data_IF_803784283228
#
_entry.id   IF_803784283228
#
_cell.length_a   1.000
_cell.length_b   1.000
_cell.length_c   1.000
_cell.angle_alpha   90.00
_cell.angle_beta   90.00
_cell.angle_gamma   90.00
#
_symmetry.space_group_name_H-M   'P 1'
#
loop_
_entity.id
_entity.type
_entity.pdbx_description
1 polymer ?
#
# COMPACT_ATOMS: atom_id res chain seq x y z
N UNK A 1 21.17 -27.25 -1.30
CA UNK A 1 22.14 -27.34 -2.17
C UNK A 1 23.33 -26.44 -1.36
N UNK A 2 24.33 -26.65 -1.05
CA UNK A 2 25.36 -25.68 -1.21
C UNK A 2 26.01 -25.41 -2.59
N UNK A 3 25.89 -24.26 -3.09
CA UNK A 3 26.88 -24.41 -3.97
C UNK A 3 28.14 -24.60 -3.78
N UNK A 4 28.44 -25.84 -4.66
CA UNK A 4 29.56 -26.47 -5.06
C UNK A 4 30.17 -25.91 -6.40
N UNK A 5 31.06 -25.42 -5.91
CA UNK A 5 32.06 -25.00 -7.47
C UNK A 5 32.75 -23.28 -7.05
N UNK A 6 32.29 -22.61 -6.42
CA UNK A 6 32.41 -21.12 -6.40
C UNK A 6 33.24 -20.90 -5.68
N UNK A 7 34.51 -20.04 -6.04
CA UNK A 7 35.13 -19.95 -4.43
C UNK A 7 35.06 -18.67 -3.93
N UNK A 8 35.35 -18.87 -2.62
CA UNK A 8 34.89 -17.74 -1.78
C UNK A 8 35.62 -16.47 -2.48
N UNK A 9 36.47 -15.82 -3.19
CA UNK A 9 37.04 -15.40 -3.82
C UNK A 9 36.00 -14.50 -4.92
N UNK A 10 35.34 -15.64 -5.52
CA UNK A 10 34.86 -14.96 -6.98
C UNK A 10 33.25 -14.38 -6.41
N UNK A 11 32.79 -14.84 -5.10
CA UNK A 11 31.37 -14.64 -4.67
C UNK A 11 31.56 -13.50 -3.96
N UNK A 12 32.70 -12.77 -3.69
CA UNK A 12 33.72 -11.71 -3.02
C UNK A 12 33.60 -10.35 -3.89
N UNK A 13 34.35 -10.71 -4.83
CA UNK A 13 34.51 -10.14 -5.75
C UNK A 13 32.88 -9.59 -6.33
N UNK A 14 32.02 -10.69 -7.00
CA UNK A 14 30.83 -10.26 -7.01
C UNK A 14 29.97 -9.16 -6.31
N UNK A 15 30.63 -9.56 -4.80
CA UNK A 15 29.48 -8.60 -4.16
C UNK A 15 29.70 -7.14 -3.93
N UNK A 16 31.47 -7.02 -3.89
CA UNK A 16 31.84 -5.40 -4.27
C UNK A 16 31.64 -5.27 -5.28
N UNK A 17 31.46 -5.54 -6.56
CA UNK A 17 31.43 -4.89 -8.14
C UNK A 17 29.50 -4.74 -7.74
N UNK A 18 28.88 -6.01 -7.39
CA UNK A 18 27.08 -5.54 -7.18
C UNK A 18 26.74 -4.22 -6.31
N UNK A 19 27.53 -3.67 -5.49
CA UNK A 19 27.04 -2.50 -4.73
C UNK A 19 27.87 -1.53 -5.18
N UNK A 20 28.85 -1.62 -5.80
CA UNK A 20 29.65 -0.18 -6.49
C UNK A 20 28.58 -0.44 -7.45
N UNK A 21 28.05 -0.93 -8.73
CA UNK A 21 27.29 -0.41 -9.75
C UNK A 21 26.03 -0.03 -9.24
N UNK A 22 25.38 -1.13 -8.25
CA UNK A 22 24.27 -0.49 -8.02
C UNK A 22 24.11 0.33 -7.72
N UNK A 23 24.99 1.37 -6.81
CA UNK A 23 25.25 2.45 -6.04
C UNK A 23 25.54 3.71 -7.16
N UNK A 24 26.30 3.34 -8.59
CA UNK A 24 26.41 4.30 -10.08
C UNK A 24 25.26 4.45 -10.50
N UNK A 25 24.50 3.06 -10.70
CA UNK A 25 22.93 3.04 -11.14
C UNK A 25 21.44 4.03 -10.41
N UNK A 26 22.21 4.09 -8.65
CA UNK A 26 21.27 5.06 -8.33
C UNK A 26 21.39 6.46 -8.17
N UNK A 27 23.43 7.00 -8.75
CA UNK A 27 23.17 7.82 -8.53
C UNK A 27 22.74 8.69 -9.85
N UNK A 28 22.97 7.55 -11.28
CA UNK A 28 22.17 7.99 -12.34
C UNK A 28 20.76 8.42 -12.35
N UNK A 29 20.17 7.29 -11.42
CA UNK A 29 18.61 7.69 -11.40
C UNK A 29 18.45 8.89 -10.30
N UNK A 30 19.06 9.38 -9.78
CA UNK A 30 18.86 10.46 -8.84
C UNK A 30 19.12 11.36 -9.45
N UNK A 31 19.92 11.33 -10.34
CA UNK A 31 20.89 12.72 -10.56
C UNK A 31 19.71 12.86 -12.37
N UNK A 32 19.41 12.05 -12.73
CA UNK A 32 18.48 12.27 -13.56
C UNK A 32 16.97 12.68 -13.22
N UNK A 33 16.16 12.29 -11.99
CA UNK A 33 15.33 12.73 -11.03
C UNK A 33 14.87 13.94 -10.66
N UNK A 34 16.27 14.45 -9.70
CA UNK A 34 16.47 15.39 -9.32
C UNK A 34 16.92 17.14 -10.25
N UNK A 35 17.69 16.58 -11.68
CA UNK A 35 17.83 17.68 -12.54
C UNK A 35 16.27 17.85 -13.47
N UNK A 36 15.59 17.40 -13.39
CA UNK A 36 14.46 16.81 -14.20
C UNK A 36 12.92 17.37 -13.37
N UNK A 37 12.86 17.31 -11.40
CA UNK A 37 11.55 17.13 -10.66
C UNK A 37 11.55 18.75 -11.10
N UNK A 38 10.16 18.17 -11.03
CA UNK A 38 8.42 19.71 -10.73
C UNK A 38 9.60 20.71 -9.99
N UNK A 39 9.51 21.81 -10.28
CA UNK A 39 9.43 23.42 -10.09
C UNK A 39 8.36 23.95 -8.79
N UNK A 40 7.23 22.88 -8.96
CA UNK A 40 6.00 23.32 -8.09
C UNK A 40 5.43 22.32 -7.62
N UNK A 41 4.12 22.21 -7.63
CA UNK A 41 2.96 21.19 -7.71
C UNK A 41 3.21 21.17 -9.26
N UNK A 42 2.78 19.63 -9.34
CA UNK A 42 2.33 19.15 -10.37
C UNK A 42 0.54 18.54 -10.46
N UNK A 43 0.28 18.40 -11.29
CA UNK A 43 -1.10 18.00 -11.40
C UNK A 43 -1.73 17.18 -10.25
N UNK A 44 -3.43 16.81 -10.23
CA UNK A 44 -3.19 15.85 -9.50
C UNK A 44 -3.78 15.98 -8.28
N UNK A 45 -3.16 15.28 -7.29
CA UNK A 45 -3.32 15.15 -5.43
C UNK A 45 -1.95 16.03 -5.22
N UNK A 46 -1.28 16.39 -6.13
CA UNK A 46 0.42 16.85 -5.57
C UNK A 46 0.62 18.69 -4.80
N UNK A 47 -0.68 18.81 -5.21
CA UNK A 47 -0.69 20.24 -4.29
C UNK A 47 -1.40 20.35 -2.86
N UNK A 48 -2.36 19.34 -3.15
CA UNK A 48 -2.35 18.76 -1.72
C UNK A 48 -1.69 18.48 -0.91
N UNK A 49 -0.67 17.25 -1.37
CA UNK A 49 0.07 16.73 -0.66
C UNK A 49 1.12 17.65 0.38
N UNK A 50 1.78 18.65 -1.19
CA UNK A 50 2.61 19.46 -0.35
C UNK A 50 1.98 20.19 0.60
N UNK A 51 0.52 20.81 0.63
CA UNK A 51 0.34 22.01 1.76
C UNK A 51 0.16 21.47 2.61
N UNK A 52 -0.53 19.77 2.74
CA UNK A 52 -1.07 19.43 3.93
C UNK A 52 0.43 19.16 4.93
N UNK A 53 1.09 18.63 3.71
CA UNK A 53 2.43 18.10 4.55
C UNK A 53 3.40 19.18 5.25
N UNK A 54 3.45 20.27 4.59
CA UNK A 54 4.18 21.43 5.14
C UNK A 54 3.41 22.08 6.29
N UNK A 55 2.26 22.04 6.49
CA UNK A 55 1.66 21.86 8.11
C UNK A 55 0.67 21.37 9.14
N UNK A 56 0.95 19.99 8.46
CA UNK A 56 0.48 18.53 8.82
C UNK A 56 -0.92 18.70 8.93
N UNK A 57 -1.73 19.06 7.98
CA UNK A 57 -2.85 18.91 7.96
C UNK A 57 -3.37 17.73 7.68
N UNK A 58 -5.07 17.09 7.26
CA UNK A 58 -5.44 15.58 6.97
C UNK A 58 -6.02 16.17 5.86
N UNK A 59 -5.74 15.48 4.59
CA UNK A 59 -5.65 15.36 3.65
C UNK A 59 -6.83 14.74 2.63
N UNK A 60 -7.20 14.72 1.83
CA UNK A 60 -8.49 13.66 1.19
C UNK A 60 -7.89 11.81 1.89
N UNK A 61 -9.17 10.92 1.99
CA UNK A 61 -9.22 9.29 2.36
C UNK A 61 -7.92 9.03 1.53
N UNK A 62 -7.08 8.04 2.15
CA UNK A 62 -7.25 7.64 3.53
C UNK A 62 -6.00 8.31 3.84
N UNK A 63 -5.77 9.47 4.12
CA UNK A 63 -4.71 10.31 4.60
C UNK A 63 -3.22 10.39 4.56
N UNK A 64 -2.39 8.89 4.32
CA UNK A 64 -1.47 9.00 4.04
C UNK A 64 -0.72 9.18 4.77
N UNK A 65 -0.28 9.06 6.10
CA UNK A 65 0.03 9.92 7.01
C UNK A 65 1.34 9.68 7.49
N UNK A 66 2.13 8.42 6.73
CA UNK A 66 3.84 8.55 6.82
C UNK A 66 4.31 9.30 5.83
N UNK A 67 3.50 9.27 4.68
CA UNK A 67 3.84 9.86 3.53
C UNK A 67 3.77 11.57 4.06
N UNK A 68 3.26 11.95 5.06
CA UNK A 68 2.97 13.95 5.34
C UNK A 68 4.09 13.87 6.43
N UNK A 69 4.21 12.53 7.05
CA UNK A 69 5.26 12.49 8.40
C UNK A 69 7.09 13.16 7.68
N UNK A 70 6.86 12.25 6.66
CA UNK A 70 8.21 12.44 5.96
C UNK A 70 8.75 13.47 4.86
N UNK A 71 7.61 13.69 4.35
CA UNK A 71 7.08 15.29 3.60
C UNK A 71 7.72 16.12 4.47
N UNK A 72 6.85 16.13 5.67
CA UNK A 72 7.25 17.80 6.67
C UNK A 72 8.58 17.66 6.94
N UNK A 73 9.07 16.31 7.05
CA UNK A 73 10.66 16.52 7.52
C UNK A 73 11.45 17.28 6.26
N UNK A 74 11.09 17.01 5.18
CA UNK A 74 11.52 17.36 3.96
C UNK A 74 11.73 18.98 3.92
N UNK A 75 10.44 19.09 4.32
CA UNK A 75 10.23 20.24 4.17
C UNK A 75 10.40 21.34 5.09
N UNK A 76 10.86 21.13 6.62
CA UNK A 76 12.33 21.58 6.87
C UNK A 76 13.33 21.91 6.56
N UNK A 77 13.69 21.35 5.74
CA UNK A 77 14.83 21.54 4.54
C UNK A 77 14.79 23.18 4.04
N UNK A 78 13.48 23.02 3.79
CA UNK A 78 12.98 24.49 2.60
C UNK A 78 13.80 25.94 3.37
N UNK A 79 14.96 26.43 2.73
CA UNK A 79 14.93 27.72 3.27
C UNK A 79 13.83 28.94 3.00
N UNK A 80 12.61 28.84 2.50
CA UNK A 80 11.56 29.61 2.35
C UNK A 80 10.43 28.78 1.88
N UNK A 81 9.00 29.56 1.99
CA UNK A 81 7.93 28.46 1.76
C UNK A 81 7.81 28.73 0.25
N UNK A 82 8.42 29.17 -0.31
CA UNK A 82 8.94 29.33 -2.11
C UNK A 82 9.63 27.76 -2.63
N UNK A 83 10.40 27.28 -1.38
CA UNK A 83 11.09 26.06 -1.87
C UNK A 83 10.46 24.86 -1.41
N UNK A 84 9.52 24.86 -0.48
CA UNK A 84 8.35 23.98 0.23
C UNK A 84 8.48 22.52 -0.69
N UNK A 85 7.39 22.83 -1.99
CA UNK A 85 7.52 21.89 -3.02
C UNK A 85 8.42 21.31 -3.49
N UNK A 86 9.86 21.98 -3.75
CA UNK A 86 11.16 21.18 -4.14
C UNK A 86 11.41 20.60 -3.31
N UNK A 87 11.32 20.63 -1.91
CA UNK A 87 11.68 19.63 -0.99
C UNK A 87 10.95 18.08 -0.88
N UNK A 88 9.98 18.87 -1.18
CA UNK A 88 8.88 17.13 -0.72
C UNK A 88 8.73 16.21 -2.64
N UNK A 89 9.17 17.32 -3.55
CA UNK A 89 9.42 16.16 -4.68
C UNK A 89 10.84 15.60 -4.88
N UNK A 90 11.84 17.12 -3.85
CA UNK A 90 13.48 16.25 -4.26
C UNK A 90 13.24 14.77 -2.98
N UNK A 91 12.48 14.57 -1.77
CA UNK A 91 12.32 13.37 -1.27
C UNK A 91 11.89 12.44 -2.13
N UNK A 92 10.78 12.81 -3.17
CA UNK A 92 9.98 11.54 -3.80
C UNK A 92 10.92 11.53 -4.92
N UNK A 93 11.83 12.06 -5.66
CA UNK A 93 13.18 11.75 -6.47
C UNK A 93 14.32 10.66 -5.51
N UNK A 94 14.40 11.05 -4.85
CA UNK A 94 15.49 9.92 -3.84
C UNK A 94 14.90 8.73 -3.43
N UNK A 95 13.67 8.75 -3.16
CA UNK A 95 12.84 7.36 -2.84
C UNK A 95 12.87 6.56 -4.26
N UNK A 96 12.35 7.45 -5.41
CA UNK A 96 12.49 6.85 -6.44
C UNK A 96 14.23 6.06 -6.96
N UNK A 97 14.81 6.96 -6.76
CA UNK A 97 16.30 6.30 -7.03
C UNK A 97 16.80 5.06 -5.98
N UNK A 98 16.32 5.59 -4.99
CA UNK A 98 16.30 3.69 -3.68
C UNK A 98 15.48 2.14 -4.86
N UNK A 99 14.17 3.15 -5.08
CA UNK A 99 13.28 2.10 -6.03
C UNK A 99 14.31 1.20 -7.06
N UNK A 100 14.51 1.52 -7.25
CA UNK A 100 15.79 1.74 -8.89
C UNK A 100 17.15 0.73 -8.38
N UNK A 101 17.83 1.51 -7.09
CA UNK A 101 18.86 0.53 -6.36
C UNK A 101 18.29 -0.78 -5.89
N UNK A 102 17.13 -0.55 -5.41
CA UNK A 102 16.67 -2.18 -5.17
C UNK A 102 16.02 -3.14 -6.00
N UNK A 103 15.40 -2.24 -7.28
CA UNK A 103 15.79 -3.32 -8.40
C UNK A 103 16.76 -3.94 -8.87
N UNK A 104 17.38 -3.10 -9.13
CA UNK A 104 18.98 -3.43 -9.95
C UNK A 104 19.30 -4.60 -9.00
N UNK A 105 19.90 -4.86 -7.56
CA UNK A 105 19.97 -5.97 -6.73
C UNK A 105 18.88 -6.94 -6.83
N UNK A 106 17.63 -6.79 -7.13
CA UNK A 106 16.89 -7.63 -7.11
C UNK A 106 17.09 -8.48 -8.61
N UNK A 107 17.41 -7.61 -9.43
CA UNK A 107 17.59 -8.06 -11.13
C UNK A 107 19.38 -9.04 -11.23
N UNK A 108 19.76 -8.33 -10.60
CA UNK A 108 21.26 -8.83 -10.56
C UNK A 108 21.03 -10.78 -9.28
N UNK A 109 20.21 -10.49 -8.43
CA UNK A 109 20.30 -11.69 -7.22
C UNK A 109 19.76 -12.72 -8.46
N UNK A 110 18.70 -12.55 -9.40
CA UNK A 110 17.69 -13.75 -9.79
C UNK A 110 18.45 -13.79 -11.15
N UNK A 111 19.29 -12.88 -12.13
CA UNK A 111 20.01 -13.34 -13.20
C UNK A 111 21.31 -14.16 -12.53
N UNK A 112 22.09 -13.70 -11.38
CA UNK A 112 22.92 -15.26 -10.60
C UNK A 112 22.55 -16.42 -10.21
N UNK A 113 21.07 -16.04 -10.04
CA UNK A 113 20.42 -17.42 -9.90
C UNK A 113 20.49 -18.23 -10.79
N UNK A 114 19.98 -17.83 -11.99
CA UNK A 114 19.26 -17.85 -12.98
C UNK A 114 21.00 -18.99 -13.82
N UNK A 115 21.88 -18.14 -13.77
CA UNK A 115 23.26 -18.78 -14.44
C UNK A 115 23.67 -19.61 -13.42
N UNK A 116 23.91 -19.07 -12.15
CA UNK A 116 23.86 -20.46 -11.16
C UNK A 116 23.72 -21.82 -11.17
N UNK A 117 22.00 -21.86 -11.61
CA UNK A 117 21.28 -23.24 -11.85
C UNK A 117 21.81 -23.67 -12.81
N UNK A 118 22.23 -23.23 -14.11
CA UNK A 118 22.54 -23.99 -15.08
C UNK A 118 24.08 -24.74 -14.79
N UNK A 119 24.65 -24.63 -13.40
CA UNK A 119 25.84 -24.78 -13.63
C UNK A 119 27.10 -23.92 -13.88
N UNK A 120 26.63 -22.87 -14.02
CA UNK A 120 27.78 -21.58 -14.67
C UNK A 120 28.57 -21.58 -13.48
N UNK A 121 29.71 -21.53 -13.58
CA UNK A 121 30.76 -20.07 -12.45
C UNK A 121 30.69 -18.91 -12.84
N UNK A 122 31.16 -18.40 -11.49
CA UNK A 122 30.82 -16.63 -11.69
C UNK A 122 32.59 -16.11 -12.15
N UNK A 123 32.57 -16.72 -13.47
CA UNK A 123 33.83 -15.97 -13.99
C UNK A 123 33.53 -14.63 -13.73
N UNK A 124 34.57 -13.85 -14.46
CA UNK A 124 34.74 -12.61 -14.68
C UNK A 124 33.82 -11.84 -15.69
N UNK A 125 33.59 -12.38 -16.85
CA UNK A 125 32.73 -12.87 -17.76
C UNK A 125 30.96 -12.60 -17.63
N UNK A 126 31.14 -13.75 -16.57
CA UNK A 126 29.56 -13.93 -15.61
C UNK A 126 29.22 -12.75 -14.98
N UNK A 127 30.10 -12.20 -14.38
CA UNK A 127 29.78 -11.35 -13.25
C UNK A 127 29.59 -10.02 -14.27
N UNK A 128 30.23 -9.47 -15.15
CA UNK A 128 29.84 -8.64 -15.94
C UNK A 128 28.68 -9.07 -16.94
N UNK A 129 28.43 -9.86 -17.05
CA UNK A 129 26.72 -10.46 -17.71
C UNK A 129 25.73 -10.15 -16.56
N UNK A 130 25.80 -10.68 -15.34
CA UNK A 130 24.92 -10.18 -14.69
C UNK A 130 24.85 -8.66 -13.85
N UNK A 131 25.88 -8.09 -14.02
CA UNK A 131 25.69 -6.56 -13.86
C UNK A 131 25.18 -6.14 -14.82
N UNK A 132 25.70 -6.10 -16.03
CA UNK A 132 25.21 -5.47 -16.88
C UNK A 132 23.40 -5.46 -17.51
N UNK A 133 23.12 -7.09 -17.27
CA UNK A 133 21.58 -7.26 -17.06
C UNK A 133 20.94 -6.67 -16.26
N UNK A 134 21.65 -6.28 -14.74
CA UNK A 134 21.09 -5.60 -13.67
C UNK A 134 20.82 -3.86 -14.01
N UNK A 135 22.08 -3.25 -14.56
CA UNK A 135 22.28 -1.90 -15.09
C UNK A 135 21.46 -2.07 -16.03
N UNK A 136 20.80 -2.71 -17.60
CA UNK A 136 20.29 -2.36 -18.34
C UNK A 136 18.57 -2.34 -18.03
N UNK A 137 18.27 -3.17 -17.30
CA UNK A 137 17.04 -3.61 -16.84
C UNK A 137 16.58 -2.51 -15.50
N UNK A 138 17.56 -2.41 -14.72
CA UNK A 138 17.45 -0.78 -13.51
C UNK A 138 16.87 0.35 -14.28
N UNK A 139 18.07 1.13 -15.33
CA UNK A 139 18.21 1.90 -16.24
C UNK A 139 16.85 1.93 -17.34
N UNK A 140 16.56 1.28 -17.61
CA UNK A 140 15.47 0.67 -18.70
C UNK A 140 14.47 1.45 -18.12
N UNK A 141 14.03 0.79 -16.63
CA UNK A 141 13.03 1.41 -16.07
C UNK A 141 13.46 3.02 -15.77
N UNK A 142 14.01 2.93 -15.44
CA UNK A 142 14.66 4.63 -14.84
C UNK A 142 13.67 5.80 -15.82
N UNK A 143 14.25 5.20 -17.14
CA UNK A 143 13.66 6.59 -18.26
C UNK A 143 12.39 5.85 -18.75
N UNK A 144 11.34 5.06 -17.87
CA UNK A 144 10.15 4.88 -18.32
C UNK A 144 9.48 5.88 -18.28
N UNK A 145 8.17 6.51 -19.13
CA UNK A 145 7.87 7.56 -19.24
C UNK A 145 6.90 7.59 -17.34
N UNK A 146 6.09 6.31 -16.94
CA UNK A 146 4.98 6.72 -16.05
C UNK A 146 5.89 6.73 -14.96
N UNK A 147 6.91 5.88 -14.61
CA UNK A 147 7.87 5.60 -13.58
C UNK A 147 8.47 7.48 -13.42
N UNK A 148 9.24 7.54 -14.45
CA UNK A 148 9.71 9.24 -14.46
C UNK A 148 8.97 10.24 -13.87
N UNK A 149 7.46 10.25 -14.49
CA UNK A 149 6.32 11.37 -14.09
C UNK A 149 6.30 11.02 -12.50
N UNK A 150 6.27 10.19 -12.25
CA UNK A 150 5.22 9.85 -10.95
C UNK A 150 7.15 10.24 -9.74
N UNK A 151 8.25 9.99 -10.54
CA UNK A 151 9.04 10.10 -9.20
C UNK A 151 9.70 11.81 -9.27
N UNK A 152 9.42 12.52 -10.09
CA UNK A 152 9.68 13.46 -9.76
C UNK A 152 8.68 14.89 -9.31
N UNK A 153 7.31 14.06 -8.65
CA UNK A 153 6.29 15.04 -8.33
C UNK A 153 6.44 14.71 -6.94
N UNK A 154 5.38 15.33 -6.05
CA UNK A 154 5.11 15.42 -4.91
C UNK A 154 4.08 14.75 -4.38
N UNK A 155 4.19 12.87 -4.81
CA UNK A 155 2.72 12.48 -5.26
C UNK A 155 3.23 11.20 -3.98
N UNK A 156 2.28 10.17 -3.46
CA UNK A 156 2.21 8.81 -2.55
C UNK A 156 3.20 8.03 -3.33
N UNK A 157 2.97 7.52 -4.75
CA UNK A 157 3.79 6.60 -5.69
C UNK A 157 4.98 6.23 -5.96
N UNK A 158 6.10 7.27 -5.62
CA UNK A 158 7.49 7.28 -5.25
C UNK A 158 8.00 6.72 -4.29
N UNK A 159 7.26 6.83 -2.62
CA UNK A 159 7.59 5.86 -1.94
C UNK A 159 6.90 4.36 -1.71
N UNK A 160 5.69 4.50 -2.32
CA UNK A 160 5.12 3.05 -1.94
C UNK A 160 5.61 1.99 -3.29
N UNK A 161 6.28 2.62 -4.64
CA UNK A 161 7.21 2.15 -5.50
C UNK A 161 8.66 1.58 -5.09
N UNK A 162 9.02 2.61 -3.83
CA UNK A 162 10.55 2.46 -3.14
C UNK A 162 10.24 1.09 -2.21
N UNK A 163 8.95 1.04 -1.36
CA UNK A 163 8.65 0.01 -0.54
C UNK A 163 8.37 -1.09 -1.17
N UNK A 164 7.48 -1.17 -2.36
CA UNK A 164 7.31 -2.28 -3.15
C UNK A 164 8.57 -3.42 -3.49
N UNK A 165 9.90 -2.22 -4.15
CA UNK A 165 10.90 -2.78 -4.42
C UNK A 165 11.89 -3.18 -3.21
N UNK A 166 11.99 -2.76 -1.90
CA UNK A 166 12.57 -2.70 -0.73
C UNK A 166 12.32 -4.33 -0.17
N UNK A 167 11.21 -4.37 0.04
CA UNK A 167 10.33 -6.01 0.45
C UNK A 167 10.52 -6.69 -0.90
N UNK A 168 10.31 -6.98 -1.81
CA UNK A 168 11.31 -8.17 -2.24
C UNK A 168 12.83 -8.28 -2.32
N UNK A 169 13.29 -7.19 -2.47
CA UNK A 169 14.48 -7.28 -1.98
C UNK A 169 14.60 -8.00 -1.11
N UNK A 170 14.38 -7.71 -0.05
CA UNK A 170 14.43 -8.32 1.29
C UNK A 170 14.17 -9.70 1.59
N UNK A 171 13.23 -9.86 0.56
CA UNK A 171 12.32 -11.34 0.86
C UNK A 171 13.60 -12.32 -0.12
N UNK A 172 14.15 -12.09 -1.11
CA UNK A 172 15.43 -12.41 -1.67
C UNK A 172 16.09 -12.55 -0.76
N UNK A 173 17.00 -11.23 0.39
CA UNK A 173 17.64 -11.62 0.80
C UNK A 173 17.44 -13.12 2.12
N UNK A 174 16.23 -12.85 2.86
CA UNK A 174 15.69 -14.51 3.06
C UNK A 174 15.93 -15.28 3.11
N UNK A 175 15.58 -15.43 1.48
CA UNK A 175 15.64 -16.89 0.91
C UNK A 175 16.98 -17.50 0.49
N UNK A 176 18.11 -16.54 0.43
CA UNK A 176 19.53 -16.84 0.32
C UNK A 176 19.84 -17.27 1.54
N UNK A 177 19.14 -17.11 3.36
CA UNK A 177 19.55 -16.93 4.19
C UNK A 177 18.57 -18.07 5.08
N UNK A 178 17.38 -18.86 3.97
CA UNK A 178 16.37 -19.11 5.21
C UNK A 178 16.95 -20.50 5.70
N UNK A 179 17.69 -21.09 5.57
CA UNK A 179 18.23 -22.33 6.36
C UNK A 179 19.50 -21.31 7.46
N UNK A 180 19.27 -20.36 7.52
CA UNK A 180 20.58 -19.66 8.86
C UNK A 180 19.97 -19.78 10.29
N UNK A 181 20.48 -19.83 10.78
CA UNK A 181 19.79 -19.22 12.79
C UNK A 181 19.18 -18.05 12.57
N UNK A 182 18.47 -17.90 12.87
CA UNK A 182 17.51 -16.47 12.76
C UNK A 182 17.19 -15.75 12.28
N UNK A 183 16.79 -16.41 10.46
CA UNK A 183 16.44 -16.35 9.15
C UNK A 183 15.58 -15.07 9.04
N UNK A 184 14.55 -15.55 10.25
CA UNK A 184 12.47 -15.14 10.19
C UNK A 184 13.16 -13.75 10.55
N UNK A 185 13.86 -13.06 11.13
CA UNK A 185 14.01 -11.76 11.49
C UNK A 185 13.95 -10.86 10.03
N UNK A 186 13.77 -11.55 9.03
CA UNK A 186 13.83 -10.75 7.54
C UNK A 186 12.40 -11.01 7.17
N UNK A 187 11.53 -11.71 7.33
CA UNK A 187 10.28 -11.78 7.70
C UNK A 187 9.58 -10.92 8.35
N UNK A 188 10.11 -10.63 9.82
CA UNK A 188 9.36 -9.67 10.56
C UNK A 188 9.64 -8.15 10.02
N UNK A 189 11.01 -7.64 9.56
CA UNK A 189 11.32 -6.90 9.27
C UNK A 189 10.62 -5.89 8.04
N UNK A 190 10.15 -7.26 6.91
CA UNK A 190 8.89 -7.02 6.04
C UNK A 190 7.79 -6.93 6.26
N UNK A 191 7.26 -7.44 7.30
CA UNK A 191 5.76 -6.93 8.03
C UNK A 191 5.71 -5.52 8.53
N UNK A 192 6.90 -5.58 8.95
CA UNK A 192 7.44 -4.30 9.64
C UNK A 192 6.64 -2.91 8.69
N UNK A 193 7.68 -2.90 7.70
CA UNK A 193 8.09 -2.09 6.44
C UNK A 193 6.47 -2.31 5.59
N UNK A 194 5.87 -3.30 5.73
CA UNK A 194 4.33 -3.76 4.82
C UNK A 194 3.45 -2.68 6.09
N UNK A 195 3.62 -2.60 7.06
CA UNK A 195 2.80 -1.92 8.35
C UNK A 195 3.27 -0.36 7.79
N UNK A 196 3.96 0.25 7.62
CA UNK A 196 4.71 1.32 7.17
C UNK A 196 4.25 2.06 6.00
N UNK A 197 4.43 0.99 5.11
CA UNK A 197 3.70 1.14 3.56
C UNK A 197 2.33 1.63 3.51
N UNK A 198 1.56 1.14 4.48
CA UNK A 198 -0.07 1.42 4.61
C UNK A 198 -0.19 2.80 4.72
N UNK A 199 0.53 3.20 5.85
CA UNK A 199 1.11 4.81 6.27
C UNK A 199 1.19 5.67 4.80
N UNK A 200 1.60 5.38 3.81
CA UNK A 200 1.97 5.75 2.20
C UNK A 200 1.13 5.27 1.46
N UNK A 201 0.71 4.38 0.78
CA UNK A 201 0.04 3.77 0.06
C UNK A 201 -0.76 2.08 0.32
N UNK A 202 -1.43 1.24 -0.27
CA UNK A 202 -1.98 0.04 0.39
C UNK A 202 -1.16 -0.60 -1.27
N UNK A 203 -1.07 -0.06 -1.89
CA UNK A 203 -0.50 -0.54 -3.20
C UNK A 203 0.69 -1.75 -2.66
N UNK A 204 1.60 -1.35 -2.42
CA UNK A 204 2.62 -2.26 -1.74
C UNK A 204 1.64 -3.51 -1.37
N UNK A 205 0.99 -3.76 -0.62
CA UNK A 205 0.31 -5.28 0.06
C UNK A 205 0.29 -6.07 -1.26
N UNK A 206 0.05 -5.82 -2.23
CA UNK A 206 0.04 -6.20 -4.01
C UNK A 206 1.35 -7.57 -3.96
N UNK A 207 2.32 -6.95 -3.05
CA UNK A 207 3.51 -8.05 -3.42
C UNK A 207 3.21 -9.11 -2.10
N UNK A 208 2.27 -9.22 -1.69
CA UNK A 208 2.08 -10.21 -0.69
C UNK A 208 1.72 -11.70 -1.29
N UNK A 209 0.91 -11.77 -2.81
CA UNK A 209 1.41 -13.13 -3.68
C UNK A 209 2.68 -13.76 -3.92
N UNK A 210 3.52 -12.84 -4.11
CA UNK A 210 5.05 -12.95 -4.32
C UNK A 210 5.83 -13.17 -3.39
N UNK A 211 5.67 -12.95 -2.35
CA UNK A 211 6.33 -12.69 -0.98
C UNK A 211 6.00 -14.06 -0.74
N UNK A 212 5.01 -14.64 -0.61
CA UNK A 212 3.94 -16.01 -0.27
C UNK A 212 4.54 -17.32 -1.28
N UNK A 213 4.76 -17.03 -2.46
CA UNK A 213 4.99 -17.91 -3.69
C UNK A 213 6.65 -18.53 -3.49
N UNK A 214 7.65 -17.04 -3.05
CA UNK A 214 8.73 -17.34 -2.88
C UNK A 214 9.03 -17.69 -1.29
N UNK A 215 8.53 -17.78 -0.78
CA UNK A 215 8.68 -18.91 0.62
C UNK A 215 8.22 -20.21 0.40
N UNK A 216 6.94 -20.62 -0.17
CA UNK A 216 6.75 -21.77 -0.66
C UNK A 216 7.53 -22.38 -1.73
N UNK A 217 8.30 -21.94 -2.75
CA UNK A 217 9.20 -22.47 -3.51
C UNK A 217 10.94 -22.77 -2.95
N UNK A 218 11.02 -21.84 -1.57
CA UNK A 218 12.39 -21.91 -0.92
C UNK A 218 12.47 -23.29 -0.10
N UNK A 219 10.69 -23.27 0.77
CA UNK A 219 11.12 -24.96 1.98
C UNK A 219 10.36 -25.55 0.86
N UNK A 220 9.75 -25.80 -0.28
CA UNK A 220 9.47 -26.90 -0.70
C UNK A 220 10.34 -27.87 -1.99
N UNK A 221 10.52 -29.17 -1.51
CA UNK A 221 11.17 -29.74 -2.27
C UNK A 221 10.75 -29.99 -3.75
N UNK A 222 9.58 -30.26 -3.75
CA UNK A 222 8.57 -31.07 -5.23
C UNK A 222 7.63 -29.69 -5.35
N UNK A 223 7.17 -29.08 -6.40
CA UNK A 223 6.45 -27.86 -6.28
C UNK A 223 5.10 -28.86 -7.14
N UNK A 224 3.83 -28.43 -6.66
CA UNK A 224 2.53 -29.58 -6.50
C UNK A 224 0.97 -28.37 -7.30
N UNK A 225 0.12 -28.90 -7.55
CA UNK A 225 -0.93 -28.08 -7.82
C UNK A 225 -1.22 -27.52 -6.53
N UNK A 226 -1.68 -28.76 -5.90
CA UNK A 226 -2.12 -28.50 -4.49
C UNK A 226 -1.47 -27.37 -3.46
N UNK A 227 -0.11 -27.34 -3.75
CA UNK A 227 0.95 -26.43 -2.92
C UNK A 227 0.97 -25.07 -3.41
N UNK A 228 0.71 -25.10 -4.71
CA UNK A 228 0.36 -23.47 -5.22
C UNK A 228 -1.01 -23.27 -5.18
N UNK A 229 -2.34 -24.34 -5.44
CA UNK A 229 -3.56 -23.41 -5.29
C UNK A 229 -3.34 -22.96 -3.50
N UNK A 230 -2.96 -23.77 -2.18
CA UNK A 230 -2.53 -23.31 -1.00
C UNK A 230 -2.53 -22.17 -0.89
N UNK A 231 -0.78 -22.06 -1.51
CA UNK A 231 -0.32 -20.83 -1.68
C UNK A 231 -0.75 -19.33 -2.09
N UNK A 232 -1.87 -19.50 -2.71
CA UNK A 232 -2.69 -18.50 -3.70
C UNK A 232 -3.82 -18.39 -2.82
N UNK A 233 -4.33 -19.43 -1.93
CA UNK A 233 -5.61 -18.94 -0.72
C UNK A 233 -5.06 -18.36 0.37
N UNK A 234 -3.51 -18.96 0.90
CA UNK A 234 -3.00 -17.83 2.06
C UNK A 234 -2.63 -16.83 1.34
N UNK A 235 -2.14 -16.55 0.46
CA UNK A 235 -2.00 -15.05 -0.09
C UNK A 235 -3.60 -14.13 -0.12
N UNK A 236 -4.45 -14.35 -0.86
CA UNK A 236 -5.34 -14.01 -0.33
C UNK A 236 -6.41 -13.68 0.77
N UNK A 237 -6.31 -14.78 1.87
CA UNK A 237 -6.18 -15.01 2.89
C UNK A 237 -5.28 -13.64 3.98
N UNK A 238 -4.11 -13.36 3.94
CA UNK A 238 -3.46 -12.67 4.64
C UNK A 238 -3.75 -11.21 4.16
N UNK A 239 -4.33 -10.87 2.23
CA UNK A 239 -4.44 -9.96 2.42
C UNK A 239 -5.95 -8.72 2.73
N UNK A 240 -6.44 -10.55 2.73
CA UNK A 240 -8.25 -9.90 3.51
C UNK A 240 -8.03 -9.46 4.89
N UNK A 241 -7.22 -10.31 5.36
CA UNK A 241 -6.28 -10.34 6.74
C UNK A 241 -6.05 -8.65 7.23
N UNK A 242 -5.33 -8.09 5.93
CA UNK A 242 -4.73 -6.76 6.41
C UNK A 242 -5.53 -5.95 6.02
N UNK A 243 -6.24 -6.01 5.23
CA UNK A 243 -6.98 -4.97 4.14
C UNK A 243 -8.97 -4.76 4.88
N UNK A 244 -8.98 -5.81 5.17
CA UNK A 244 -10.07 -5.84 6.06
C UNK A 244 -10.52 -5.60 7.52
N UNK A 245 -9.73 -5.98 8.12
CA UNK A 245 -9.39 -6.57 9.60
C UNK A 245 -8.19 -5.64 10.52
N UNK A 246 -7.31 -5.30 9.83
CA UNK A 246 -5.81 -4.89 10.43
C UNK A 246 -6.69 -3.63 10.13
N UNK A 247 -6.72 -2.88 9.06
CA UNK A 247 -6.74 -1.73 8.40
C UNK A 247 -7.99 -0.94 9.39
N UNK A 248 -9.37 -1.09 8.85
CA UNK A 248 -10.31 -0.15 9.19
C UNK A 248 -10.93 -1.11 10.59
N UNK A 249 -10.95 -2.72 10.64
CA UNK A 249 -11.92 -3.19 12.39
C UNK A 249 -10.84 -2.61 13.62
N UNK A 250 -8.99 -2.69 13.15
CA UNK A 250 -8.98 -2.53 14.20
C UNK A 250 -9.01 -0.75 15.00
N UNK A 251 -9.20 -0.06 14.01
CA UNK A 251 -10.34 1.06 14.53
C UNK A 251 -11.33 1.31 14.85
N UNK A 252 -12.00 0.31 14.18
CA UNK A 252 -13.46 0.16 14.75
C UNK A 252 -13.86 -0.50 16.44
N UNK A 253 -13.02 -1.28 16.27
CA UNK A 253 -13.08 -2.16 17.49
C UNK A 253 -12.63 -1.01 18.89
N UNK A 254 -11.66 -0.32 18.72
CA UNK A 254 -11.01 0.46 19.14
C UNK A 254 -12.38 2.10 19.91
N UNK A 255 -13.23 2.10 18.41
CA UNK A 255 -14.07 3.16 18.51
C UNK A 255 -15.12 2.86 19.05
N UNK A 256 -15.20 1.23 19.70
CA UNK A 256 -16.41 0.41 20.49
C UNK A 256 -16.34 0.73 21.91
N UNK A 257 -15.01 0.43 22.21
CA UNK A 257 -14.47 0.79 23.62
C UNK A 257 -14.44 2.38 23.81
N UNK A 258 -14.19 3.15 22.58
CA UNK A 258 -14.53 4.38 23.09
C UNK A 258 -15.96 5.33 22.77
N UNK A 259 -16.44 4.56 22.28
CA UNK A 259 -18.06 4.78 22.49
C UNK A 259 -18.56 4.36 24.13
N UNK A 260 -18.22 3.17 24.75
CA UNK A 260 -18.18 2.87 26.46
C UNK A 260 -17.87 3.69 27.03
N UNK A 261 -16.18 3.92 26.80
CA UNK A 261 -15.68 4.81 27.62
C UNK A 261 -16.16 6.52 28.09
N UNK A 262 -16.74 6.51 26.71
CA UNK A 262 -17.20 8.52 26.65
C UNK A 262 -18.94 7.95 27.09
N UNK A 263 -19.55 7.29 26.51
CA UNK A 263 -21.11 7.36 27.11
C UNK A 263 -21.31 6.94 27.81
N UNK A 264 -20.64 5.86 28.52
CA UNK A 264 -20.68 5.35 30.27
C UNK A 264 -20.55 5.48 31.07
N UNK A 265 -18.88 6.21 31.02
CA UNK A 265 -18.10 6.68 31.95
C UNK A 265 -17.56 7.77 31.94
N UNK A 266 -17.84 9.09 31.14
CA UNK A 266 -18.20 9.78 31.15
C UNK A 266 -16.46 10.31 31.12
N UNK A 267 -15.44 9.19 30.69
CA UNK A 267 -14.16 9.51 30.40
C UNK A 267 -14.26 10.43 28.63
N UNK A 268 -12.70 11.36 28.83
CA UNK A 268 -12.83 11.74 27.74
C UNK A 268 -12.51 11.19 26.22
N UNK A 269 -13.16 11.93 25.19
CA UNK A 269 -12.93 11.10 23.85
C UNK A 269 -11.46 10.63 23.60
N UNK A 270 -11.69 9.50 22.60
CA UNK A 270 -10.34 8.86 22.56
C UNK A 270 -9.84 8.05 23.99
N UNK A 271 -10.19 7.88 24.97
CA UNK A 271 -9.64 7.07 25.94
C UNK A 271 -9.62 5.48 25.59
N UNK A 272 -10.56 5.04 25.37
CA UNK A 272 -11.56 3.74 24.93
C UNK A 272 -10.86 3.26 24.04
N UNK A 273 -10.08 4.20 22.97
CA UNK A 273 -9.07 3.72 21.60
C UNK A 273 -8.02 3.55 22.35
N UNK A 274 -7.30 4.80 23.29
CA UNK A 274 -6.45 4.35 23.45
C UNK A 274 -6.09 3.19 24.67
N UNK A 275 -7.08 2.49 25.44
CA UNK A 275 -6.93 1.79 26.26
C UNK A 275 -7.07 0.16 25.21
N UNK A 276 -7.40 0.37 24.24
CA UNK A 276 -7.93 -0.54 23.25
C UNK A 276 -6.46 -1.17 22.67
N UNK A 277 -5.53 -0.09 22.11
CA UNK A 277 -4.78 -0.01 21.41
C UNK A 277 -3.37 -0.97 22.12
N UNK A 278 -3.45 -0.47 23.60
CA UNK A 278 -2.60 -0.73 24.62
C UNK A 278 -2.73 -2.13 24.92
N UNK A 279 -3.98 -2.43 25.51
CA UNK A 279 -4.49 -3.69 25.73
C UNK A 279 -3.97 -4.82 24.34
N UNK A 280 -4.29 -4.66 23.15
CA UNK A 280 -4.15 -5.34 22.11
C UNK A 280 -2.93 -5.44 21.82
N UNK A 281 -1.95 -4.56 21.81
CA UNK A 281 -0.60 -4.36 21.62
C UNK A 281 0.10 -5.25 23.15
N UNK A 282 -0.49 -5.16 24.13
CA UNK A 282 0.26 -6.15 25.49
C UNK A 282 -0.22 -7.49 25.35
N UNK A 283 -1.80 -8.06 24.85
CA UNK A 283 -1.48 -8.91 24.61
C UNK A 283 -1.31 -9.76 23.18
N UNK A 284 -1.01 -9.15 22.51
CA UNK A 284 -0.12 -9.88 21.28
C UNK A 284 1.46 -9.96 21.84
N UNK A 285 2.05 -8.79 22.62
CA UNK A 285 3.64 -9.36 23.14
C UNK A 285 3.49 -9.99 24.04
N UNK A 286 2.49 -10.18 24.95
CA UNK A 286 2.32 -11.69 25.84
C UNK A 286 2.62 -13.18 25.28
N UNK A 287 1.34 -12.90 23.89
CA UNK A 287 1.25 -14.26 22.76
C UNK A 287 2.70 -14.68 22.11
N UNK A 288 3.51 -13.24 22.47
CA UNK A 288 4.76 -13.27 21.50
C UNK A 288 5.39 -14.10 22.43
N UNK A 289 5.42 -13.91 23.54
CA UNK A 289 6.63 -14.03 24.76
C UNK A 289 6.46 -15.71 24.95
N UNK A 290 4.80 -15.86 25.47
CA UNK A 290 4.59 -17.86 25.58
C UNK A 290 4.35 -18.33 24.32
N UNK A 291 4.22 -18.17 23.18
CA UNK A 291 4.58 -18.91 21.85
C UNK A 291 6.09 -19.28 21.75
N UNK A 292 6.78 -17.84 21.86
CA UNK A 292 8.46 -18.26 22.05
C UNK A 292 8.74 -19.22 23.52
N UNK A 293 8.38 -18.77 24.11
CA UNK A 293 9.15 -19.73 25.46
C UNK A 293 8.56 -21.58 25.25
N UNK A 294 7.38 -21.82 24.42
CA UNK A 294 6.50 -22.65 24.00
C UNK A 294 7.24 -23.64 22.81
N UNK A 295 8.08 -22.91 22.25
CA UNK A 295 8.40 -23.16 21.36
C UNK A 295 7.66 -22.96 19.80
N UNK A 296 7.39 -22.63 19.81
CA UNK A 296 5.54 -22.67 18.94
C UNK A 296 6.18 -21.56 17.66
N UNK A 297 6.78 -21.81 16.88
CA UNK A 297 7.66 -20.92 16.23
C UNK A 297 6.93 -20.38 14.86
N UNK A 298 5.49 -20.83 14.05
CA UNK A 298 4.95 -20.54 13.36
C UNK A 298 4.10 -19.41 14.04
N UNK A 299 3.14 -19.84 15.46
CA UNK A 299 2.10 -18.91 15.48
C UNK A 299 3.03 -17.72 16.34
N UNK A 300 4.73 -17.94 16.59
CA UNK A 300 5.17 -17.21 17.07
C UNK A 300 5.52 -15.76 15.71
N UNK A 301 6.15 -16.66 14.93
CA UNK A 301 6.18 -15.28 13.80
C UNK A 301 4.49 -14.80 13.23
N UNK A 302 3.64 -15.53 13.40
CA UNK A 302 2.29 -14.95 13.12
C UNK A 302 2.22 -13.80 13.82
N UNK A 303 2.26 -13.93 15.54
CA UNK A 303 1.95 -12.76 15.77
C UNK A 303 2.60 -11.95 15.92
N UNK A 304 4.27 -11.99 15.96
CA UNK A 304 4.87 -11.16 16.01
C UNK A 304 5.51 -10.02 14.72
N UNK A 305 4.90 -11.00 13.16
CA UNK A 305 4.45 -10.37 12.03
C UNK A 305 3.68 -9.39 12.72
N UNK A 306 2.07 -9.76 12.74
CA UNK A 306 1.08 -8.85 13.40
C UNK A 306 0.74 -7.81 13.92
N UNK A 307 1.90 -8.06 14.83
CA UNK A 307 2.39 -6.79 15.80
C UNK A 307 3.40 -5.91 15.07
N UNK A 308 4.51 -5.95 14.42
CA UNK A 308 5.05 -5.14 13.69
C UNK A 308 4.52 -4.43 12.73
N UNK A 309 3.44 -5.23 11.68
CA UNK A 309 2.53 -4.53 10.90
C UNK A 309 1.70 -3.17 11.68
N UNK A 310 1.35 -3.91 13.21
CA UNK A 310 0.65 -2.89 13.81
C UNK A 310 1.65 -1.39 14.18
N UNK A 311 2.28 -1.44 14.50
CA UNK A 311 4.12 -0.64 14.96
C UNK A 311 3.61 -0.07 13.83
N UNK A 312 4.05 -0.36 12.75
CA UNK A 312 4.41 0.31 11.19
C UNK A 312 2.92 0.99 11.24
N UNK A 313 1.81 0.70 11.63
CA UNK A 313 0.16 1.02 10.82
C UNK A 313 0.28 2.45 11.94
N UNK A 314 1.06 1.78 13.18
CA UNK A 314 0.39 3.50 13.99
C UNK A 314 0.69 4.97 13.89
N UNK A 315 1.36 5.16 12.77
CA UNK A 315 1.42 6.33 12.11
C UNK A 315 -0.33 6.97 11.64
N UNK A 316 -1.39 6.08 11.72
CA UNK A 316 -2.34 6.66 11.24
C UNK A 316 -2.81 7.60 12.82
N UNK A 317 -1.79 7.08 13.90
CA UNK A 317 -2.42 8.14 15.22
C UNK A 317 -2.50 9.38 14.92
N UNK A 318 -1.21 10.06 14.16
CA UNK A 318 -0.92 11.21 13.88
C UNK A 318 -2.15 12.09 12.49
N UNK A 319 -3.01 11.27 12.32
CA UNK A 319 -4.16 11.94 11.75
C UNK A 319 -5.35 12.50 12.26
N UNK A 320 -5.74 11.47 13.61
CA UNK A 320 -6.66 11.65 14.94
C UNK A 320 -5.95 12.79 15.69
N UNK A 321 -4.69 12.97 15.83
CA UNK A 321 -4.02 13.96 16.37
C UNK A 321 -4.07 15.19 15.97
N UNK A 322 -3.98 15.37 14.67
CA UNK A 322 -3.75 16.58 13.72
C UNK A 322 -4.96 17.37 13.51
N UNK A 323 -6.31 16.05 13.31
CA UNK A 323 -7.68 16.44 12.87
C UNK A 323 -8.57 16.86 14.61
N UNK A 324 -8.00 16.64 15.39
CA UNK A 324 -8.13 17.20 17.16
C UNK A 324 -7.96 18.58 16.75
N UNK A 325 -6.78 18.87 16.31
CA UNK A 325 -6.18 20.41 16.36
C UNK A 325 -6.84 21.50 15.32
N UNK A 326 -8.00 20.97 15.03
CA UNK A 326 -9.00 21.42 13.67
C UNK A 326 -7.94 22.75 12.58
N UNK A 327 -7.28 21.80 12.10
CA UNK A 327 -6.41 22.78 11.00
C UNK A 327 -7.25 23.38 9.87
N UNK A 328 -6.91 24.04 8.97
CA UNK A 328 -7.79 24.68 8.10
C UNK A 328 -8.16 23.42 6.98
N UNK A 329 -7.17 22.38 6.43
CA UNK A 329 -7.65 21.25 5.67
C UNK A 329 -7.76 20.12 6.57
N UNK A 330 -8.93 19.74 6.95
CA UNK A 330 -9.14 18.53 7.68
C UNK A 330 -10.58 17.97 7.32
N UNK A 331 -9.89 17.05 6.39
CA UNK A 331 -11.10 15.86 5.24
C UNK A 331 -11.66 15.27 5.91
N UNK A 332 -12.57 14.86 5.88
CA UNK A 332 -13.50 14.72 6.99
C UNK A 332 -13.73 14.68 8.26
N UNK A 333 -13.02 15.19 9.51
CA UNK A 333 -12.16 15.70 10.53
C UNK A 333 -12.23 14.37 11.18
N UNK A 334 -11.31 13.40 11.35
CA UNK A 334 -11.09 12.24 12.16
C UNK A 334 -10.72 12.37 13.05
N UNK A 335 -11.19 13.35 14.39
CA UNK A 335 -10.52 13.75 15.31
C UNK A 335 -11.15 12.42 16.56
N UNK A 336 -11.79 11.58 15.90
CA UNK A 336 -12.30 10.58 16.96
C UNK A 336 -12.27 9.12 16.04
N UNK A 337 -12.34 8.19 16.94
CA UNK A 337 -12.48 7.02 16.09
C UNK A 337 -13.08 6.45 15.16
N UNK A 338 -14.42 6.82 15.69
CA UNK A 338 -15.83 6.28 14.18
C UNK A 338 -15.36 7.18 12.94
N UNK A 339 -15.39 8.57 13.03
CA UNK A 339 -14.76 9.32 12.16
C UNK A 339 -13.59 8.71 11.54
N UNK A 340 -12.68 8.25 11.71
CA UNK A 340 -10.89 7.58 11.63
C UNK A 340 -11.28 6.27 10.97
N UNK A 341 -12.50 5.53 11.07
CA UNK A 341 -12.77 4.53 10.38
C UNK A 341 -13.80 4.71 9.44
N UNK A 342 -14.66 5.98 9.33
CA UNK A 342 -15.20 6.39 7.91
C UNK A 342 -14.06 6.89 6.62
N UNK A 343 -13.18 7.39 7.56
CA UNK A 343 -11.78 7.80 6.53
C UNK A 343 -11.09 6.90 6.16
N UNK A 344 -10.72 5.98 6.91
CA UNK A 344 -10.03 4.55 6.21
C UNK A 344 -10.82 3.57 5.27
N UNK A 345 -12.19 3.67 5.53
CA UNK A 345 -13.02 2.97 4.70
C UNK A 345 -13.25 3.83 3.45
N UNK A 346 -13.02 5.09 3.38
CA UNK A 346 -13.32 6.25 1.71
C UNK A 346 -14.36 6.34 1.74
N UNK A 347 -15.25 6.38 2.66
CA UNK A 347 -16.76 5.88 2.97
C UNK A 347 -17.36 7.50 2.02
N UNK A 348 -17.01 8.46 1.87
CA UNK A 348 -17.35 9.58 1.31
C UNK A 348 -17.25 9.10 -0.48
N UNK A 349 -16.38 7.86 -0.93
CA UNK A 349 -16.50 8.38 -2.34
C UNK A 349 -17.87 6.75 -2.80
N UNK A 350 -18.66 6.47 -1.85
CA UNK A 350 -19.77 5.66 -1.85
C UNK A 350 -18.90 3.92 -2.16
N UNK A 351 -20.15 3.46 -2.76
CA UNK A 351 -20.04 1.83 -2.63
C UNK A 351 -20.12 1.86 -4.08
N UNK A 352 -18.84 0.93 -4.93
CA UNK A 352 -18.69 1.01 -6.32
C UNK A 352 -18.32 -0.74 -6.44
N UNK A 353 -19.89 -0.85 -7.02
CA UNK A 353 -20.19 -2.57 -6.68
C UNK A 353 -19.00 -3.29 -8.19
N UNK A 354 -18.09 -4.23 -7.93
CA UNK A 354 -17.06 -5.00 -9.01
C UNK A 354 -17.86 -5.98 -9.15
N UNK A 355 -18.81 -6.97 -8.79
CA UNK A 355 -18.95 -8.16 -8.98
C UNK A 355 -20.72 -8.13 -9.64
N UNK A 356 -21.60 -7.82 -8.95
CA UNK A 356 -22.95 -7.29 -9.38
C UNK A 356 -23.59 -6.14 -8.87
N UNK A 357 -24.20 -5.38 -9.56
CA UNK A 357 -24.84 -3.67 -9.59
C UNK A 357 -25.40 -3.67 -10.62
N UNK A 358 -25.89 -1.96 -10.18
CA UNK A 358 -26.73 -1.83 -11.08
C UNK A 358 -25.82 -1.12 -12.26
N UNK A 359 -26.13 -1.30 -14.16
CA UNK A 359 -25.86 -0.88 -14.66
C UNK A 359 -25.78 0.61 -14.84
N UNK A 360 -25.21 1.61 -15.63
CA UNK A 360 -25.43 3.10 -15.72
C UNK A 360 -26.65 3.96 -16.57
N UNK A 361 -27.60 3.20 -16.51
CA UNK A 361 -29.02 3.77 -17.08
C UNK A 361 -29.55 3.14 -15.97
N UNK A 362 -29.24 2.65 -14.77
CA UNK A 362 -30.12 1.85 -14.11
C UNK A 362 -31.27 3.19 -13.31
N UNK A 363 -32.70 3.25 -13.20
CA UNK A 363 -32.82 4.88 -12.18
C UNK A 363 -32.98 3.97 -10.72
N UNK A 364 -33.22 5.18 -9.84
CA UNK A 364 -32.97 5.17 -8.57
C UNK A 364 -34.19 4.57 -7.85
N UNK A 365 -34.71 3.68 -7.55
CA UNK A 365 -36.18 3.36 -7.09
C UNK A 365 -36.51 3.59 -5.49
N UNK A 366 -35.55 4.06 -4.63
CA UNK A 366 -34.84 4.10 -3.76
C UNK A 366 -33.81 4.58 -2.97
N UNK A 367 -33.77 4.85 -1.65
CA UNK A 367 -32.56 4.79 -1.06
C UNK A 367 -32.24 3.76 0.31
N UNK A 368 -30.65 3.92 0.19
CA UNK A 368 -29.94 2.95 1.32
C UNK A 368 -29.73 3.53 2.49
N UNK A 369 -30.30 3.60 3.49
CA UNK A 369 -29.73 3.71 4.77
C UNK A 369 -28.46 3.27 5.55
N UNK A 370 -27.87 4.10 6.09
CA UNK A 370 -26.98 3.52 7.15
C UNK A 370 -26.97 4.42 8.40
N UNK A 371 -26.89 3.45 9.48
CA UNK A 371 -26.53 4.70 10.69
C UNK A 371 -25.03 4.60 10.68
N UNK A 372 -25.00 6.01 11.58
CA UNK A 372 -23.41 6.27 11.60
C UNK A 372 -23.23 7.23 13.09
N UNK A 373 -22.02 6.83 13.45
CA UNK A 373 -21.93 7.74 14.71
C UNK A 373 -21.30 8.79 14.96
N UNK A 374 -21.63 9.93 15.27
CA UNK A 374 -20.70 11.09 15.40
C UNK A 374 -20.54 11.39 16.92
N UNK A 375 -20.05 12.28 16.85
CA UNK A 375 -20.02 12.98 18.55
C UNK A 375 -20.83 14.83 18.45
N UNK A 376 -21.64 14.73 19.20
CA UNK A 376 -22.37 15.58 19.52
C UNK A 376 -21.39 16.47 20.38
N UNK A 377 -22.44 17.91 20.43
CA UNK A 377 -21.73 19.19 20.97
C UNK A 377 -21.61 18.93 22.49
N UNK A 378 -21.97 18.07 23.31
CA UNK A 378 -22.46 17.67 25.07
C UNK A 378 -21.06 16.31 25.13
N UNK A 379 -20.04 16.34 23.93
CA UNK A 379 -19.34 15.44 23.58
C UNK A 379 -19.44 13.95 23.92
N UNK A 380 -20.57 13.97 23.72
CA UNK A 380 -21.30 12.43 23.67
C UNK A 380 -21.57 11.65 22.11
N UNK A 381 -21.48 10.24 21.91
CA UNK A 381 -21.80 9.35 20.59
C UNK A 381 -23.14 9.53 20.69
N UNK A 382 -23.82 9.61 19.31
CA UNK A 382 -25.14 9.38 19.11
C UNK A 382 -25.19 8.88 17.53
N UNK A 383 -26.16 8.56 17.27
CA UNK A 383 -26.34 7.51 15.86
C UNK A 383 -27.40 8.75 15.21
N UNK A 384 -26.93 8.57 14.07
CA UNK A 384 -27.68 8.87 13.34
C UNK A 384 -27.90 8.46 11.88
N UNK A 385 -29.22 8.03 10.89
CA UNK A 385 -29.18 7.39 9.71
C UNK A 385 -29.28 8.52 8.66
N UNK A 386 -28.26 8.00 7.70
CA UNK A 386 -27.99 8.72 6.19
C UNK A 386 -28.09 7.79 5.54
N UNK A 387 -28.30 8.90 4.18
CA UNK A 387 -28.66 8.34 2.87
C UNK A 387 -26.75 7.60 2.61
N UNK A 388 -26.85 6.42 2.42
CA UNK A 388 -25.15 5.86 2.09
C UNK A 388 -25.34 5.05 0.99
N UNK A 389 -26.34 5.56 0.09
CA UNK A 389 -26.74 5.01 -1.53
C UNK A 389 -27.91 4.56 -1.91
N UNK A 390 -28.32 4.27 -3.36
CA UNK A 390 -29.50 4.42 -3.93
C UNK A 390 -29.77 2.59 -3.85
N UNK A 391 -30.68 2.32 -4.08
CA UNK A 391 -31.84 1.23 -4.59
C UNK A 391 -32.27 1.21 -5.91
N UNK A 392 -31.78 0.16 -6.78
CA UNK A 392 -32.07 0.11 -7.69
C UNK A 392 -33.26 -1.09 -8.50
N UNK A 393 -34.23 -0.98 -9.20
CA UNK A 393 -34.77 -2.46 -9.74
C UNK A 393 -33.65 -3.42 -9.95
N UNK A 394 -34.19 -4.76 -10.04
CA UNK A 394 -33.49 -5.76 -10.25
C UNK A 394 -33.67 -5.74 -11.69
N UNK A 395 -34.25 -5.59 -12.44
CA UNK A 395 -33.86 -6.07 -14.09
C UNK A 395 -32.96 -5.36 -14.75
N UNK A 396 -32.38 -3.74 -13.68
CA UNK A 396 -31.08 -3.05 -14.15
C UNK A 396 -30.05 -3.53 -13.18
N UNK A 397 -29.99 -4.73 -12.08
CA UNK A 397 -28.92 -5.45 -11.82
C UNK A 397 -28.07 -6.43 -12.34
N UNK A 398 -26.88 -6.37 -12.91
CA UNK A 398 -26.11 -7.48 -13.56
C UNK A 398 -24.79 -7.73 -12.62
N UNK A 399 -24.36 -8.98 -13.17
CA UNK A 399 -22.72 -9.08 -13.07
C UNK A 399 -22.01 -8.41 -13.88
N UNK A 400 -20.83 -8.03 -13.50
CA UNK A 400 -19.55 -6.91 -13.97
C UNK A 400 -20.24 -5.61 -14.18
N UNK A 401 -20.81 -4.79 -13.45
CA UNK A 401 -21.44 -3.59 -13.64
C UNK A 401 -20.35 -2.39 -14.35
N UNK A 402 -19.00 -2.85 -14.72
CA UNK A 402 -18.08 -1.97 -14.82
C UNK A 402 -18.46 -0.70 -15.40
N UNK A 403 -19.40 -0.83 -15.97
CA UNK A 403 -20.03 0.72 -17.05
C UNK A 403 -20.51 1.44 -16.66
N UNK A 404 -20.84 1.41 -15.12
CA UNK A 404 -21.54 2.09 -14.01
C UNK A 404 -20.68 2.94 -13.16
N UNK A 405 -20.50 4.47 -13.68
CA UNK A 405 -19.83 5.62 -12.92
C UNK A 405 -21.10 6.53 -13.19
N UNK A 406 -21.36 7.27 -11.36
CA UNK A 406 -22.30 7.70 -10.84
C UNK A 406 -21.66 9.56 -11.16
N UNK A 407 -20.94 10.02 -11.79
CA UNK A 407 -19.93 10.93 -12.38
C UNK A 407 -20.01 11.28 -13.89
N UNK A 408 -20.26 9.87 -14.62
CA UNK A 408 -20.37 9.85 -15.95
C UNK A 408 -21.79 9.84 -16.74
N UNK A 409 -22.05 10.98 -17.49
CA UNK A 409 -23.61 11.37 -18.10
C UNK A 409 -23.87 9.86 -18.81
N UNK A 410 -25.24 9.67 -19.15
CA UNK A 410 -25.91 8.81 -19.98
C UNK A 410 -25.08 9.27 -21.73
N UNK A 411 -24.83 10.31 -21.98
CA UNK A 411 -24.13 10.67 -23.15
C UNK A 411 -22.81 10.82 -23.30
N UNK A 412 -22.50 10.58 -22.37
CA UNK A 412 -20.64 10.14 -22.09
C UNK A 412 -20.65 8.75 -22.63
N UNK A 413 -21.66 7.58 -22.07
CA UNK A 413 -21.73 6.53 -22.53
C UNK A 413 -22.04 6.12 -24.08
N UNK A 414 -23.14 6.63 -24.60
CA UNK A 414 -23.20 7.12 -25.79
C UNK A 414 -22.63 7.08 -26.70
N UNK A 415 -21.51 8.37 -26.36
CA UNK A 415 -20.07 8.43 -26.99
C UNK A 415 -19.50 7.58 -27.11
N UNK A 416 -19.05 6.73 -26.32
CA UNK A 416 -17.84 5.94 -26.06
C UNK A 416 -18.58 4.52 -26.80
N UNK A 417 -19.98 4.36 -26.72
CA UNK A 417 -20.62 3.11 -27.20
C UNK A 417 -21.02 2.98 -28.13
N UNK A 418 -20.38 3.53 -29.29
CA UNK A 418 -21.11 3.84 -30.59
C UNK A 418 -22.05 3.29 -31.31
N UNK A 419 -22.92 3.36 -30.56
CA UNK A 419 -24.42 3.70 -30.92
C UNK A 419 -24.52 4.56 -31.57
N UNK A 420 -25.26 3.95 -33.16
CA UNK A 420 -25.48 5.05 -33.98
C UNK A 420 -27.14 6.44 -34.03
N UNK A 421 -27.83 5.49 -33.10
CA UNK A 421 -29.35 6.34 -32.97
C UNK A 421 -29.44 6.06 -31.39
N UNK A 422 -30.47 7.50 -31.10
CA UNK A 422 -30.94 6.80 -29.63
C UNK A 422 -32.00 5.82 -29.55
N UNK A 423 -32.96 5.28 -30.68
CA UNK A 423 -33.91 4.41 -30.48
C UNK A 423 -32.75 2.88 -30.63
N UNK A 424 -31.46 2.28 -30.88
CA UNK A 424 -30.82 1.55 -31.02
C UNK A 424 -30.75 1.49 -29.46
N UNK A 425 -30.14 2.54 -28.54
CA UNK A 425 -29.74 2.71 -27.30
C UNK A 425 -30.75 2.00 -26.24
N UNK A 426 -31.99 2.73 -27.08
CA UNK A 426 -33.16 2.82 -25.61
C UNK A 426 -33.51 0.75 -26.01
N UNK A 427 -33.80 0.69 -27.00
CA UNK A 427 -33.79 -0.55 -27.20
C UNK A 427 -32.90 -1.41 -26.20
N UNK A 428 -31.91 -1.51 -26.51
CA UNK A 428 -30.37 -2.41 -26.03
C UNK A 428 -30.61 -2.01 -24.53
N UNK A 429 -31.30 -0.90 -24.03
CA UNK A 429 -30.54 -0.90 -22.40
C UNK A 429 -30.62 -1.37 -21.52
N UNK A 430 -31.66 -2.44 -21.61
CA UNK A 430 -31.05 -3.76 -20.89
C UNK A 430 -29.86 -4.73 -21.10
N UNK A 431 -29.41 -4.90 -22.43
CA UNK A 431 -28.24 -5.81 -23.16
C UNK A 431 -27.01 -4.85 -22.63
N UNK A 432 -26.64 -3.88 -22.24
CA UNK A 432 -25.79 -2.87 -22.56
C UNK A 432 -24.13 -3.65 -21.84
N UNK A 433 -24.68 -4.64 -21.19
CA UNK A 433 -23.52 -5.34 -20.56
C UNK A 433 -23.15 -5.81 -21.96
N UNK A 434 -23.49 -6.13 -23.40
CA UNK A 434 -22.86 -6.81 -24.43
C UNK A 434 -22.12 -6.05 -25.29
N UNK A 435 -22.56 -4.35 -24.64
CA UNK A 435 -21.69 -3.84 -25.65
C UNK A 435 -20.35 -3.47 -24.77
N UNK A 436 -20.04 -4.03 -24.93
CA UNK A 436 -18.75 -3.91 -24.26
C UNK A 436 -17.65 -3.49 -23.95
N UNK A 437 -17.32 -4.20 -24.51
CA UNK A 437 -15.75 -4.08 -24.44
C UNK A 437 -15.14 -3.42 -25.59
N UNK A 438 -14.58 -2.36 -25.35
CA UNK A 438 -13.24 -1.85 -26.72
C UNK A 438 -12.36 -3.11 -26.76
#
# INVERSE_FOLDING_TARGET
MPFCGQTETQMNSYKRWNNIVGWIVFAIAAMTYLLTMEPSSSLWDCSEFIATSYKLEVGHPPGAPLFMLLARLATILAPSTYYVPHMVNAMNCLASAFCILFLFWTITHLARRILTRQGAELTKANIVAVLGTGAVGALAYTFTDTFWFSAIEGEVYALSSMFTALVVWLMLKWEEQADQPHSMRWIVLIAYLMGLSIGVHILNLLTVPALVFIYYFRKTQRITFKGIAVSTLISGAILVFINSIIIPHTVYIGALFDLFFVNSLGLPVNSGLVFFVVALLGALGMGVYFTHKKGRTVLNLVLLSTLMILIGYSSYASVTIRAAANPPMNSNNPSNPFALYSLLNRDQYGDKPLLYGPQFSAPTSGYKYKDVRYLDDDGKYKTVSIISGYEHPDEFMHLFPRMWNYAASKESYKSWSAYRTRTDYERDELSLIHISEP
#
